data_IF_051077882844
#
_entry.id   IF_051077882844
#
_cell.length_a   1.000
_cell.length_b   1.000
_cell.length_c   1.000
_cell.angle_alpha   90.00
_cell.angle_beta   90.00
_cell.angle_gamma   90.00
#
_symmetry.space_group_name_H-M   'P 1'
#
loop_
_entity.id
_entity.type
_entity.pdbx_description
1 polymer ?
#
# COMPACT_ATOMS: atom_id res chain seq x y z
N UNK A 1 31.28 -9.29 -21.78
CA UNK A 1 30.18 -8.06 -21.61
C UNK A 1 29.65 -8.13 -19.89
N UNK A 2 30.50 -6.89 -18.93
CA UNK A 2 29.90 -6.84 -17.89
C UNK A 2 28.42 -7.02 -17.58
N UNK A 3 27.63 -7.81 -16.50
CA UNK A 3 26.72 -6.96 -16.18
C UNK A 3 26.92 -5.97 -15.20
N UNK A 4 26.10 -4.67 -15.56
CA UNK A 4 26.18 -3.96 -15.12
C UNK A 4 25.24 -3.93 -14.29
N UNK A 5 25.62 -4.03 -13.01
CA UNK A 5 24.76 -4.21 -11.67
C UNK A 5 24.31 -2.78 -11.37
N UNK A 6 22.60 -3.58 -10.96
CA UNK A 6 22.31 -2.51 -10.73
C UNK A 6 22.23 -2.21 -9.57
N UNK A 7 22.65 -0.45 -9.63
CA UNK A 7 22.58 -0.13 -8.31
C UNK A 7 21.03 -0.05 -7.54
N UNK A 8 20.78 -0.94 -6.11
CA UNK A 8 19.89 -1.03 -5.41
C UNK A 8 19.98 -0.34 -4.38
N UNK A 9 19.27 0.69 -3.90
CA UNK A 9 19.31 1.40 -2.38
C UNK A 9 18.42 -0.10 -1.23
N UNK A 10 17.94 -0.53 -1.52
CA UNK A 10 17.35 -1.87 -0.96
C UNK A 10 18.12 -1.58 0.75
N UNK A 11 19.07 -1.98 0.41
CA UNK A 11 19.76 -2.19 2.07
C UNK A 11 20.09 -1.42 2.85
N UNK A 12 19.81 -0.05 2.44
CA UNK A 12 19.53 1.49 2.94
C UNK A 12 17.84 1.71 3.33
N UNK A 13 17.39 1.63 2.82
CA UNK A 13 16.16 1.59 2.83
C UNK A 13 15.25 0.48 3.84
N UNK A 14 15.60 -0.58 3.77
CA UNK A 14 15.13 -1.19 4.86
C UNK A 14 15.42 -0.94 6.49
N UNK A 15 16.61 -0.91 6.63
CA UNK A 15 17.10 -0.25 8.11
C UNK A 15 16.68 1.25 8.80
N UNK A 16 15.94 1.83 7.12
CA UNK A 16 15.32 3.71 7.49
C UNK A 16 13.95 3.33 7.68
N UNK A 17 12.98 2.32 6.72
CA UNK A 17 12.07 1.96 7.41
C UNK A 17 11.36 1.49 8.81
N UNK A 18 12.59 0.77 8.99
CA UNK A 18 12.62 0.25 10.35
C UNK A 18 12.51 1.58 11.75
N UNK A 19 13.68 1.99 11.36
CA UNK A 19 14.04 3.45 12.01
C UNK A 19 12.75 4.12 12.44
N UNK A 20 11.82 4.48 10.99
CA UNK A 20 10.62 5.56 11.05
C UNK A 20 10.00 4.97 12.11
N UNK A 21 9.33 3.94 11.52
CA UNK A 21 8.14 3.01 12.30
C UNK A 21 8.48 2.93 13.37
N UNK A 22 9.71 2.61 14.32
CA UNK A 22 10.27 2.10 15.73
C UNK A 22 10.42 2.89 16.27
N UNK A 23 10.77 4.59 15.51
CA UNK A 23 10.87 5.60 16.37
C UNK A 23 9.52 6.65 16.87
N UNK A 24 8.87 6.63 15.63
CA UNK A 24 7.71 7.51 15.53
C UNK A 24 6.49 7.00 15.77
N UNK A 25 6.39 5.30 15.95
CA UNK A 25 5.28 4.73 15.80
C UNK A 25 5.13 3.79 17.17
N UNK A 26 6.19 3.79 17.63
CA UNK A 26 6.59 2.35 19.21
C UNK A 26 4.86 2.07 19.71
N UNK A 27 4.22 2.92 20.10
CA UNK A 27 2.75 3.02 20.41
C UNK A 27 2.02 1.67 19.51
N UNK A 28 2.00 1.61 18.53
CA UNK A 28 1.52 1.27 17.83
C UNK A 28 2.38 -0.22 17.29
N UNK A 29 2.24 -1.60 18.39
CA UNK A 29 2.93 -2.43 18.13
C UNK A 29 2.07 -3.17 17.45
N UNK A 30 1.23 -3.52 16.90
CA UNK A 30 0.09 -4.16 16.45
C UNK A 30 1.01 -4.26 14.64
N UNK A 31 0.16 -2.86 14.67
CA UNK A 31 0.49 -1.64 12.91
C UNK A 31 2.22 -1.92 12.89
N UNK A 32 2.50 -2.01 13.60
CA UNK A 32 4.43 -2.57 13.22
C UNK A 32 4.58 -3.62 12.97
N UNK A 33 4.27 -4.80 13.53
CA UNK A 33 4.39 -6.31 13.05
C UNK A 33 4.15 -6.39 12.28
N UNK A 34 2.87 -6.28 11.65
CA UNK A 34 2.05 -6.38 10.60
C UNK A 34 2.94 -5.78 9.70
N UNK A 35 3.30 -4.54 9.41
CA UNK A 35 3.96 -3.78 8.33
C UNK A 35 5.21 -4.35 8.04
N UNK A 36 6.19 -4.75 8.96
CA UNK A 36 7.46 -5.27 9.01
C UNK A 36 7.41 -6.83 8.50
N UNK A 37 6.24 -7.36 9.42
CA UNK A 37 5.97 -8.77 8.31
C UNK A 37 5.66 -9.16 6.71
N UNK A 38 4.74 -8.36 6.71
CA UNK A 38 4.33 -8.04 4.65
C UNK A 38 5.55 -7.46 3.59
N UNK A 39 6.96 -6.65 4.77
CA UNK A 39 8.01 -6.30 3.63
C UNK A 39 9.00 -7.40 4.06
N UNK A 40 8.89 -8.44 4.94
CA UNK A 40 10.01 -9.55 5.43
C UNK A 40 9.71 -10.55 4.10
N UNK A 41 8.02 -11.11 4.48
CA UNK A 41 7.57 -12.24 3.89
C UNK A 41 6.81 -12.25 2.42
N UNK A 42 6.16 -10.80 2.00
CA UNK A 42 5.53 -10.30 0.81
C UNK A 42 6.07 -10.62 -0.14
N UNK A 43 7.09 -9.49 0.12
CA UNK A 43 7.79 -8.81 -1.14
C UNK A 43 9.22 -9.96 -1.32
N UNK A 44 9.50 -11.00 -0.90
CA UNK A 44 10.24 -11.86 -1.26
C UNK A 44 9.30 -12.73 -1.84
N UNK A 45 8.37 -13.43 -1.47
CA UNK A 45 7.25 -13.86 -2.38
C UNK A 45 6.78 -13.38 -3.27
N UNK A 46 7.09 -12.23 -3.90
CA UNK A 46 6.88 -11.70 -5.05
C UNK A 46 7.56 -11.52 -6.16
N UNK A 47 8.73 -11.10 -5.58
CA UNK A 47 10.40 -11.70 -6.18
C UNK A 47 10.41 -13.01 -6.59
N UNK A 48 10.37 -13.52 -5.86
CA UNK A 48 10.70 -15.51 -6.49
C UNK A 48 9.18 -15.67 -7.17
N UNK A 49 8.44 -15.34 -7.05
CA UNK A 49 6.81 -15.96 -7.91
C UNK A 49 7.34 -14.92 -9.25
N UNK A 50 7.60 -13.67 -9.48
CA UNK A 50 7.60 -12.61 -10.44
C UNK A 50 9.00 -12.93 -11.19
N UNK A 51 10.27 -13.13 -10.75
CA UNK A 51 11.13 -13.71 -11.50
C UNK A 51 11.03 -15.11 -12.14
N UNK A 52 10.19 -15.57 -12.50
CA UNK A 52 9.68 -16.96 -13.25
C UNK A 52 8.84 -16.48 -14.14
N UNK A 53 8.09 -15.66 -14.22
CA UNK A 53 6.65 -14.72 -14.90
C UNK A 53 7.39 -14.41 -16.03
N UNK A 54 6.33 -14.26 -17.52
CA UNK A 54 6.45 -13.57 -18.40
C UNK A 54 5.78 -12.57 -18.88
N UNK A 55 5.00 -12.75 -18.22
CA UNK A 55 3.97 -11.22 -17.97
C UNK A 55 4.56 -10.04 -16.98
N UNK A 56 5.03 -9.25 -17.91
CA UNK A 56 5.62 -7.67 -17.27
C UNK A 56 4.91 -6.99 -17.44
N UNK A 57 5.21 -6.13 -16.64
CA UNK A 57 3.51 -4.41 -16.40
C UNK A 57 4.78 -3.59 -17.37
N UNK A 58 4.64 -3.16 -18.16
CA UNK A 58 5.14 -1.67 -19.72
C UNK A 58 4.22 -0.94 -19.64
N UNK A 59 5.20 0.37 -18.69
CA UNK A 59 7.01 0.44 -18.71
C UNK A 59 7.04 0.53 -17.54
N UNK A 60 7.22 -0.17 -16.87
CA UNK A 60 8.19 0.21 -15.72
C UNK A 60 9.16 -0.12 -15.55
N UNK A 61 10.21 0.93 -14.48
CA UNK A 61 11.61 0.63 -14.88
C UNK A 61 12.12 -0.41 -13.95
N UNK A 62 11.67 -1.27 -13.06
CA UNK A 62 11.69 -2.72 -12.91
C UNK A 62 10.80 -3.28 -13.41
N UNK A 63 11.08 -4.58 -14.16
CA UNK A 63 10.25 -5.43 -14.39
C UNK A 63 9.39 -6.34 -13.41
N UNK A 64 8.30 -5.54 -13.20
CA UNK A 64 7.59 -6.14 -11.87
C UNK A 64 6.22 -7.04 -13.55
N UNK A 65 5.88 -7.81 -12.30
CA UNK A 65 5.35 -9.16 -13.13
C UNK A 65 3.87 -9.19 -12.24
N UNK A 66 2.57 -9.64 -13.29
CA UNK A 66 1.24 -9.73 -12.76
C UNK A 66 1.17 -10.97 -11.71
N UNK A 67 1.79 -11.51 -11.76
CA UNK A 67 2.03 -12.87 -11.04
C UNK A 67 2.92 -12.47 -9.55
N UNK A 68 3.78 -11.68 -9.63
CA UNK A 68 4.02 -11.41 -8.70
C UNK A 68 3.66 -10.27 -7.92
N UNK A 69 2.78 -9.69 -8.55
CA UNK A 69 1.51 -8.77 -7.22
C UNK A 69 0.44 -9.27 -6.85
N UNK A 70 0.59 -10.57 -7.41
CA UNK A 70 -0.97 -11.54 -7.30
C UNK A 70 0.13 -12.38 -5.67
N UNK A 71 1.20 -12.85 -6.10
CA UNK A 71 1.88 -13.32 -4.71
C UNK A 71 1.57 -12.16 -3.66
N UNK A 72 2.68 -11.40 -4.34
CA UNK A 72 2.21 -10.05 -3.17
C UNK A 72 1.25 -9.67 -2.43
N UNK A 73 0.09 -10.07 -3.41
CA UNK A 73 -1.74 -9.42 -2.24
C UNK A 73 -1.54 -10.63 -1.47
N UNK A 74 -1.59 -11.90 -2.12
CA UNK A 74 -2.17 -13.16 -1.45
C UNK A 74 -1.59 -13.00 -0.03
N UNK A 75 -0.43 -13.11 -0.01
CA UNK A 75 0.69 -12.94 0.92
C UNK A 75 0.74 -11.83 1.41
N UNK A 76 0.36 -10.92 1.36
CA UNK A 76 0.50 -9.88 2.27
C UNK A 76 -1.28 -9.86 3.24
N UNK A 77 -2.23 -10.34 2.49
CA UNK A 77 -3.23 -10.24 2.92
C UNK A 77 -3.55 -11.74 4.04
N UNK A 78 -2.69 -12.61 3.98
CA UNK A 78 -2.51 -13.91 4.56
C UNK A 78 -2.07 -13.13 5.91
N UNK A 79 -1.04 -12.52 6.07
CA UNK A 79 0.02 -12.09 7.02
C UNK A 79 -0.85 -11.01 7.89
N UNK A 80 -1.53 -10.15 6.77
CA UNK A 80 -2.31 -9.09 7.65
C UNK A 80 -4.18 -10.09 8.29
N UNK A 81 -4.21 -10.39 7.88
CA UNK A 81 -5.91 -11.23 8.70
C UNK A 81 -5.44 -12.26 9.58
N UNK A 82 -4.21 -13.21 9.79
CA UNK A 82 -3.65 -13.60 10.56
C UNK A 82 -2.96 -13.00 11.96
N UNK A 83 -1.80 -12.80 11.31
CA UNK A 83 -1.30 -11.80 12.12
C UNK A 83 -2.00 -10.77 12.95
N UNK A 84 -2.92 -9.55 12.71
CA UNK A 84 -3.52 -9.07 13.11
C UNK A 84 -4.52 -9.79 14.52
N UNK A 85 -4.99 -10.77 14.00
CA UNK A 85 -5.96 -12.02 15.17
C UNK A 85 -4.62 -12.59 16.16
N UNK A 86 -3.75 -12.92 15.71
CA UNK A 86 -2.58 -13.18 16.25
C UNK A 86 -2.26 -12.38 17.33
N UNK A 87 -1.76 -11.30 16.93
CA UNK A 87 -1.23 -9.73 17.92
C UNK A 87 -1.93 -9.45 18.61
N UNK A 88 -3.39 -9.34 18.16
CA UNK A 88 -4.60 -9.30 18.93
C UNK A 88 -4.53 -10.06 20.36
N UNK A 89 -4.66 -11.40 19.90
CA UNK A 89 -4.52 -12.41 20.94
C UNK A 89 -3.42 -11.98 22.08
N UNK A 90 -2.04 -11.91 21.75
CA UNK A 90 -0.89 -11.80 22.48
C UNK A 90 -0.99 -10.30 23.60
N UNK A 91 -1.35 -8.89 22.49
CA UNK A 91 -0.86 -8.25 22.80
C UNK A 91 -1.68 -7.06 23.64
N UNK A 92 -3.44 -7.85 23.71
CA UNK A 92 -4.18 -6.47 23.91
C UNK A 92 -5.51 -7.78 23.69
N UNK A 93 -6.27 -7.91 25.19
CA UNK A 93 -7.16 -8.63 25.04
C UNK A 93 -8.32 -8.25 24.59
N UNK A 94 -8.35 -6.61 24.72
CA UNK A 94 -9.14 -6.32 24.16
C UNK A 94 -9.68 -6.01 22.62
N UNK A 95 -8.63 -6.04 21.92
CA UNK A 95 -8.50 -5.85 20.52
C UNK A 95 -9.40 -6.77 19.91
N UNK A 96 -10.85 -7.18 19.51
CA UNK A 96 -11.05 -7.74 18.76
C UNK A 96 -11.81 -6.96 17.60
N UNK A 97 -11.54 -7.34 16.75
CA UNK A 97 -12.33 -7.61 15.08
C UNK A 97 -13.38 -7.90 14.84
N UNK A 98 -14.65 -7.56 14.49
CA UNK A 98 -15.34 -8.55 13.55
C UNK A 98 -14.84 -9.21 12.33
N UNK A 99 -15.38 -10.37 12.62
CA UNK A 99 -14.43 -11.16 11.12
C UNK A 99 -14.37 -10.16 9.39
N UNK A 100 -15.74 -9.95 10.05
CA UNK A 100 -15.54 -9.10 8.32
C UNK A 100 -15.22 -7.93 8.42
N UNK A 101 -14.84 -7.39 9.24
CA UNK A 101 -14.16 -6.24 9.37
C UNK A 101 -12.00 -6.70 9.59
N UNK A 102 -11.99 -7.30 10.02
CA UNK A 102 -10.60 -7.66 9.60
C UNK A 102 -10.33 -8.65 8.27
N UNK A 103 -11.83 -8.96 7.41
CA UNK A 103 -11.21 -9.38 6.33
C UNK A 103 -11.07 -8.20 5.29
N UNK A 104 -12.16 -6.91 5.68
CA UNK A 104 -11.90 -6.00 5.21
C UNK A 104 -10.79 -4.63 5.06
N UNK A 105 -10.01 -5.03 6.23
CA UNK A 105 -8.81 -4.44 7.00
C UNK A 105 -7.77 -4.92 6.51
N UNK A 106 -7.61 -6.51 5.71
CA UNK A 106 -6.80 -7.17 5.10
C UNK A 106 -7.03 -6.90 3.84
N UNK A 107 -7.85 -7.20 3.01
CA UNK A 107 -8.11 -5.97 1.88
C UNK A 107 -7.26 -5.01 1.55
N UNK A 108 -7.46 -4.36 1.78
CA UNK A 108 -7.44 -2.83 2.19
C UNK A 108 -6.08 -2.74 2.18
N UNK A 109 -5.57 -2.93 2.74
CA UNK A 109 -4.19 -3.12 3.56
C UNK A 109 -2.75 -3.67 2.74
N UNK A 110 -3.32 -4.84 1.80
CA UNK A 110 -3.01 -6.07 1.16
C UNK A 110 -3.17 -5.04 0.04
N UNK A 111 -3.94 -4.99 -0.82
CA UNK A 111 -3.88 -3.65 -1.90
C UNK A 111 -3.23 -2.67 -2.04
N UNK A 112 -3.37 -1.93 -0.98
CA UNK A 112 -2.16 -0.86 -0.95
C UNK A 112 -0.59 -1.23 -1.07
N UNK A 113 -0.39 -1.63 -0.44
CA UNK A 113 0.89 -2.86 -0.12
C UNK A 113 1.56 -3.45 -1.48
N UNK A 114 -0.10 -3.99 -2.27
CA UNK A 114 0.43 -4.11 -3.35
C UNK A 114 1.02 -3.29 -4.68
N UNK A 115 0.26 -2.26 -4.31
CA UNK A 115 0.59 -1.22 -5.16
C UNK A 115 1.55 -0.37 -5.24
N UNK A 116 2.05 -0.06 -3.94
CA UNK A 116 3.32 0.19 -3.38
C UNK A 116 4.22 -0.39 -3.88
N UNK A 117 4.61 -1.60 -3.72
CA UNK A 117 5.19 -2.66 -4.72
C UNK A 117 5.27 -1.98 -6.08
N UNK A 118 4.15 -2.60 -6.72
CA UNK A 118 4.30 -2.22 -8.28
C UNK A 118 5.07 -1.01 -9.07
N UNK A 119 4.97 -0.06 -7.62
CA UNK A 119 5.22 1.23 -8.16
C UNK A 119 6.32 1.66 -7.71
N UNK A 120 6.94 0.31 -6.72
CA UNK A 120 8.50 0.67 -6.37
C UNK A 120 9.64 0.25 -7.91
N UNK A 121 10.51 0.98 -7.23
CA UNK A 121 11.97 1.02 -8.21
C UNK A 121 13.83 1.07 -7.56
N UNK A 122 14.23 0.18 -7.71
CA UNK A 122 15.62 0.48 -7.74
C UNK A 122 16.02 0.43 -5.78
N UNK A 123 14.68 -0.78 -5.31
CA UNK A 123 14.85 -1.19 -3.79
C UNK A 123 13.70 -0.14 -3.31
N UNK A 124 13.33 0.46 -3.47
CA UNK A 124 12.45 1.80 -2.70
C UNK A 124 11.72 0.86 -2.44
N UNK A 125 11.28 -0.50 -2.68
CA UNK A 125 9.77 -1.11 -2.12
C UNK A 125 9.68 -1.44 -0.48
N UNK A 126 11.32 -1.25 -0.02
CA UNK A 126 11.81 -1.52 0.94
C UNK A 126 11.81 -0.57 2.31
N UNK A 127 10.98 0.70 1.90
CA UNK A 127 10.63 1.93 2.38
C UNK A 127 9.12 1.56 2.07
N UNK A 128 8.76 2.17 0.46
CA UNK A 128 7.35 2.50 0.61
C UNK A 128 6.67 1.59 1.50
N UNK A 129 6.57 0.23 0.54
CA UNK A 129 5.83 -1.01 1.21
C UNK A 129 5.19 -0.54 2.67
N UNK A 130 6.43 -0.82 3.52
CA UNK A 130 6.11 -1.04 5.10
C UNK A 130 5.79 -0.12 5.52
N UNK A 131 5.70 1.40 5.10
CA UNK A 131 5.16 2.62 5.24
C UNK A 131 3.88 2.59 5.21
N UNK A 132 3.77 1.93 3.43
CA UNK A 132 1.93 2.37 2.97
C UNK A 132 1.51 1.47 3.95
N UNK A 133 1.78 -0.20 4.11
CA UNK A 133 0.89 -1.12 4.96
C UNK A 133 0.65 -0.41 6.38
N UNK A 134 1.67 -0.07 6.78
CA UNK A 134 1.35 0.74 8.46
C UNK A 134 0.39 1.77 8.05
N UNK A 135 0.43 2.39 7.59
CA UNK A 135 -0.41 4.18 7.01
C UNK A 135 -2.01 3.79 7.01
N UNK A 136 -1.95 2.44 6.03
CA UNK A 136 -3.50 2.01 5.03
C UNK A 136 -3.70 1.17 6.62
N UNK A 137 -2.96 -0.04 7.18
CA UNK A 137 -3.74 -0.55 8.17
C UNK A 137 -4.20 0.67 9.25
N UNK A 138 -3.44 1.54 9.74
CA UNK A 138 -3.85 2.52 11.03
C UNK A 138 -5.10 3.27 10.72
N UNK A 139 -5.09 3.71 9.02
CA UNK A 139 -6.25 4.68 9.05
C UNK A 139 -7.28 3.58 9.06
N UNK A 140 -7.59 2.57 8.63
CA UNK A 140 -8.88 1.34 8.00
C UNK A 140 -9.13 1.33 9.47
N UNK A 141 -8.33 1.18 10.70
CA UNK A 141 -8.54 1.19 12.16
C UNK A 141 -9.34 2.23 12.82
N UNK A 142 -8.94 3.57 12.46
CA UNK A 142 -9.08 4.77 12.49
C UNK A 142 -10.30 5.27 12.31
N UNK A 143 -10.71 4.90 10.82
CA UNK A 143 -11.98 5.06 10.05
C UNK A 143 -13.33 4.29 10.80
N UNK A 144 -12.70 3.16 11.21
CA UNK A 144 -13.81 1.86 12.06
C UNK A 144 -13.76 2.53 13.46
N UNK A 145 -13.05 3.07 14.32
CA UNK A 145 -13.69 3.26 15.08
C UNK A 145 -14.33 4.79 15.66
N UNK A 146 -13.70 5.96 14.23
CA UNK A 146 -15.02 6.97 14.30
C UNK A 146 -16.19 6.30 13.40
N UNK A 147 -16.72 5.32 12.88
CA UNK A 147 -17.47 5.06 12.23
C UNK A 147 -17.33 5.54 11.37
N UNK A 148 -16.26 5.99 10.01
CA UNK A 148 -16.52 6.56 9.15
C UNK A 148 -15.79 5.51 8.09
N UNK A 149 -16.07 4.29 8.44
CA UNK A 149 -15.48 3.35 7.44
C UNK A 149 -16.15 3.35 5.91
N UNK A 150 -17.58 3.72 6.49
CA UNK A 150 -18.40 3.86 4.79
C UNK A 150 -17.72 5.29 3.95
N UNK A 151 -17.32 6.53 4.45
CA UNK A 151 -16.65 7.18 3.70
C UNK A 151 -15.26 6.83 3.14
N UNK A 152 -14.46 6.06 3.83
CA UNK A 152 -13.74 5.41 3.37
C UNK A 152 -13.62 4.36 2.29
N UNK A 153 -14.45 3.57 2.31
CA UNK A 153 -14.79 2.65 1.10
C UNK A 153 -15.67 3.30 0.33
N UNK A 154 -16.31 4.62 0.23
CA UNK A 154 -16.62 5.31 -0.86
C UNK A 154 -15.85 6.12 -1.64
N UNK A 155 -15.11 6.87 -0.56
CA UNK A 155 -13.63 7.02 -1.62
C UNK A 155 -13.07 6.73 -1.99
N UNK A 156 -12.61 5.01 -1.98
CA UNK A 156 -11.91 3.91 -2.30
C UNK A 156 -12.31 3.78 -4.10
N UNK A 157 -13.97 3.19 -3.61
CA UNK A 157 -14.43 3.25 -5.10
C UNK A 157 -14.81 4.27 -5.95
N UNK A 158 -14.68 5.75 -5.64
CA UNK A 158 -14.96 6.37 -6.33
C UNK A 158 -13.38 6.95 -6.63
N UNK A 159 -12.20 6.73 -5.94
CA UNK A 159 -10.70 6.44 -6.61
C UNK A 159 -10.72 6.05 -7.79
N UNK A 160 -10.89 5.08 -7.52
CA UNK A 160 -10.65 3.61 -8.26
C UNK A 160 -11.17 4.46 -9.89
N UNK A 161 -12.52 4.82 -9.87
CA UNK A 161 -13.17 5.33 -10.74
C UNK A 161 -12.92 6.92 -11.51
N UNK A 162 -12.48 7.60 -10.84
CA UNK A 162 -11.33 8.80 -11.24
C UNK A 162 -10.14 8.71 -11.82
N UNK A 163 -9.11 7.58 -11.19
CA UNK A 163 -8.39 7.30 -11.99
C UNK A 163 -8.29 6.64 -13.10
N UNK A 164 -9.53 5.53 -13.15
CA UNK A 164 -9.47 4.61 -14.49
C UNK A 164 -9.83 5.37 -15.67
N UNK A 165 -10.65 6.95 -15.52
CA UNK A 165 -11.22 7.69 -16.49
C UNK A 165 -9.88 8.44 -16.69
N UNK A 166 -9.74 8.99 -15.64
CA UNK A 166 -8.28 9.36 -16.23
C UNK A 166 -6.78 8.66 -17.47
N UNK A 167 -6.90 7.53 -16.93
CA UNK A 167 -6.37 6.80 -17.83
C UNK A 167 -6.92 6.43 -19.04
N UNK A 168 -8.06 5.94 -19.15
CA UNK A 168 -8.84 5.53 -20.04
C UNK A 168 -8.73 7.39 -21.30
N UNK A 169 -8.66 8.06 -20.88
CA UNK A 169 -8.55 9.96 -21.37
C UNK A 169 -6.80 10.04 -21.74
N UNK A 170 -6.01 9.25 -21.24
CA UNK A 170 -4.74 9.67 -21.09
C UNK A 170 -3.96 9.97 -20.37
N UNK A 171 -4.93 11.08 -19.59
CA UNK A 171 -4.01 12.37 -18.54
C UNK A 171 -3.37 12.22 -17.69
N UNK A 172 -2.94 10.53 -17.11
CA UNK A 172 -2.18 9.81 -16.56
C UNK A 172 -1.67 8.72 -17.00
N UNK A 173 -0.56 8.08 -16.72
CA UNK A 173 0.70 7.30 -16.99
C UNK A 173 -0.40 5.82 -15.96
N UNK A 174 -0.41 4.71 -15.92
CA UNK A 174 -0.74 3.78 -14.92
C UNK A 174 -0.17 3.84 -13.71
N UNK A 175 1.23 4.13 -13.49
CA UNK A 175 1.70 4.31 -12.80
C UNK A 175 1.58 5.62 -11.56
N UNK A 176 1.26 6.72 -12.81
CA UNK A 176 0.40 8.48 -12.36
C UNK A 176 -0.91 7.52 -11.55
N UNK A 177 -1.62 7.26 -12.35
CA UNK A 177 -2.70 6.64 -11.68
C UNK A 177 -2.75 5.52 -10.42
N UNK A 178 -2.08 4.53 -10.57
CA UNK A 178 -1.47 3.88 -8.83
C UNK A 178 -1.34 4.97 -8.14
N UNK A 179 -0.14 5.81 -8.03
CA UNK A 179 0.12 6.64 -7.09
C UNK A 179 -0.32 7.58 -6.85
N UNK A 180 -1.25 8.53 -7.42
CA UNK A 180 -2.75 9.20 -7.08
C UNK A 180 -3.40 8.55 -6.41
N UNK A 181 -3.64 7.28 -6.45
CA UNK A 181 -5.00 6.52 -5.98
C UNK A 181 -4.21 6.27 -4.31
N UNK A 182 -2.77 5.66 -3.97
CA UNK A 182 -2.36 6.12 -3.28
C UNK A 182 -2.45 6.97 -2.14
N UNK A 183 -1.94 8.17 -3.09
CA UNK A 183 -2.19 9.12 -1.87
C UNK A 183 -3.20 9.65 -2.18
N UNK A 184 -4.41 9.69 -2.98
CA UNK A 184 -5.97 9.72 -2.06
C UNK A 184 -6.42 8.85 -1.14
N UNK A 185 -6.04 8.01 -1.15
CA UNK A 185 -6.48 6.99 0.16
C UNK A 185 -5.57 7.74 1.26
N UNK A 186 -4.00 7.65 1.49
CA UNK A 186 -3.42 8.24 2.68
C UNK A 186 -3.97 9.47 3.08
N UNK A 187 -4.63 10.47 2.21
CA UNK A 187 -5.06 12.35 2.14
C UNK A 187 -6.54 11.93 2.86
N UNK A 188 -7.18 11.10 2.13
CA UNK A 188 -8.65 11.27 2.23
C UNK A 188 -8.82 10.23 3.74
N UNK A 189 -8.22 9.11 4.04
CA UNK A 189 -7.79 8.55 5.03
C UNK A 189 -7.72 9.08 6.52
N UNK A 190 -6.56 10.10 6.26
CA UNK A 190 -6.25 10.76 7.22
C UNK A 190 -7.43 11.84 7.77
N UNK A 191 -7.80 12.75 6.99
CA UNK A 191 -8.72 13.94 7.27
C UNK A 191 -10.16 14.09 6.26
N UNK A 192 -10.37 13.27 5.79
CA UNK A 192 -11.75 13.04 4.92
C UNK A 192 -11.96 14.09 3.97
N UNK A 193 -13.02 14.49 3.58
CA UNK A 193 -13.55 15.51 2.63
C UNK A 193 -12.67 16.44 2.97
N UNK A 194 -12.45 16.95 3.92
CA UNK A 194 -11.63 18.41 4.18
C UNK A 194 -10.34 18.61 3.41
N UNK A 195 -9.55 17.46 3.30
CA UNK A 195 -8.18 17.02 2.78
C UNK A 195 -7.96 16.86 1.78
N UNK A 196 -9.11 16.45 1.08
CA UNK A 196 -8.88 15.71 -0.65
C UNK A 196 -9.70 16.64 -1.04
N UNK A 197 -10.58 17.78 -0.58
CA UNK A 197 -11.05 19.06 -1.73
C UNK A 197 -9.54 19.54 -2.70
N UNK A 198 -8.84 19.98 -1.93
CA UNK A 198 -7.64 21.06 -2.15
C UNK A 198 -7.10 19.79 -3.24
N UNK A 199 -6.28 18.26 -3.31
CA UNK A 199 -6.28 17.90 -4.01
C UNK A 199 -6.65 17.60 -5.20
N UNK A 200 -7.97 17.19 -5.53
CA UNK A 200 -8.82 17.10 -6.11
C UNK A 200 -8.90 18.35 -6.96
N UNK A 201 -9.42 19.45 -6.72
CA UNK A 201 -8.97 20.77 -7.28
C UNK A 201 -7.94 21.03 -7.76
N UNK A 202 -6.74 20.89 -7.74
CA UNK A 202 -5.57 21.19 -8.00
C UNK A 202 -5.05 19.85 -9.10
N UNK A 203 -5.65 18.80 -8.81
CA UNK A 203 -5.82 17.95 -9.72
C UNK A 203 -6.53 18.22 -11.48
N UNK A 204 -7.50 18.46 -10.95
CA UNK A 204 -8.52 18.61 -12.31
C UNK A 204 -8.05 20.38 -12.95
N UNK A 205 -8.39 21.32 -12.10
CA UNK A 205 -7.18 22.40 -12.66
C UNK A 205 -6.30 22.08 -13.51
N UNK A 206 -4.92 21.51 -13.15
CA UNK A 206 -4.32 21.10 -13.80
C UNK A 206 -4.09 20.39 -14.95
N UNK A 207 -5.28 19.25 -14.96
CA UNK A 207 -5.32 18.32 -16.45
C UNK A 207 -6.16 19.19 -17.28
N UNK A 208 -6.54 19.93 -16.84
CA UNK A 208 -7.44 21.40 -17.71
C UNK A 208 -6.79 22.07 -18.25
N UNK A 209 -5.36 22.56 -17.72
CA UNK A 209 -4.91 23.73 -17.90
C UNK A 209 -3.34 22.98 -18.94
N UNK A 210 -3.08 21.86 -19.02
CA UNK A 210 -2.16 20.92 -19.80
C UNK A 210 -2.93 19.67 -20.89
#
# INVERSE_FOLDING_TARGET
MGEMKRKSYGTIFFPVSILILSTFFWDKPISFFIAISVLTFADPAASVIGSKSNNHFHPWIDKKSVEGSIAMFCTSFLLIAIGTDVMARLYSANFYLPFHILIGLAIFAALSSTISEMLSCKGSDNLSVPLITFFTYEIFLINYTHNTLLHLLIWFALSVFIFSIAKKYHSLSLSGALGGFLIGILIFGSGGWKLIFPLVFFFISSSLLS
#
